data_IF_360965259002
#
_entry.id   IF_360965259002
#
_cell.length_a   1.000
_cell.length_b   1.000
_cell.length_c   1.000
_cell.angle_alpha   90.00
_cell.angle_beta   90.00
_cell.angle_gamma   90.00
#
_symmetry.space_group_name_H-M   'P 1'
#
loop_
_entity.id
_entity.type
_entity.pdbx_description
1 polymer ?
#
# COMPACT_ATOMS: atom_id res chain seq x y z
N UNK A 1 15.07 2.39 1.11
CA UNK A 1 14.19 3.59 1.58
C UNK A 1 12.87 3.38 0.82
N UNK A 2 12.34 3.76 1.96
CA UNK A 2 10.67 3.93 1.71
C UNK A 2 10.72 4.92 0.63
N UNK A 3 10.39 4.31 -0.47
CA UNK A 3 9.79 5.06 -1.69
C UNK A 3 8.46 5.83 -1.75
N UNK A 4 7.86 6.15 -0.92
CA UNK A 4 6.22 6.70 -0.38
C UNK A 4 5.73 6.96 -1.66
N UNK A 5 5.26 6.16 -2.19
CA UNK A 5 4.31 6.38 -3.45
C UNK A 5 2.91 6.71 -2.66
N UNK A 6 2.25 6.45 -1.40
CA UNK A 6 1.17 6.79 -0.86
C UNK A 6 1.43 8.14 -0.21
N UNK A 7 0.99 9.29 -0.51
CA UNK A 7 0.78 10.00 0.41
C UNK A 7 0.24 9.97 1.27
N UNK A 8 0.28 10.63 2.78
CA UNK A 8 -0.69 10.43 3.80
C UNK A 8 -1.72 10.69 3.72
N UNK A 9 -1.89 11.98 3.04
CA UNK A 9 -3.41 11.64 2.54
C UNK A 9 -4.24 10.60 1.61
N UNK A 10 -3.74 9.32 0.59
CA UNK A 10 -4.15 8.82 0.10
C UNK A 10 -3.96 6.89 0.51
N UNK A 11 -2.79 7.31 1.40
CA UNK A 11 -3.14 5.53 2.37
C UNK A 11 -4.69 5.99 3.25
N UNK A 12 -5.08 6.78 3.64
CA UNK A 12 -6.15 6.40 4.79
C UNK A 12 -7.20 5.48 4.07
N UNK A 13 -7.14 6.75 2.85
CA UNK A 13 -8.02 6.41 1.76
C UNK A 13 -8.52 4.67 1.26
N UNK A 14 -7.28 4.44 0.59
CA UNK A 14 -6.55 2.86 0.45
C UNK A 14 -7.06 2.07 2.06
N UNK A 15 -6.32 2.30 3.19
CA UNK A 15 -6.58 1.53 4.26
C UNK A 15 -7.70 0.84 4.38
N UNK A 16 -9.00 1.86 4.26
CA UNK A 16 -10.42 1.63 4.63
C UNK A 16 -10.99 0.60 3.28
N UNK A 17 -10.47 1.02 2.38
CA UNK A 17 -10.74 -0.59 1.43
C UNK A 17 -10.03 -1.50 1.86
N UNK A 18 -8.84 -1.60 2.09
CA UNK A 18 -8.23 -3.23 2.16
C UNK A 18 -8.80 -3.37 3.70
N UNK A 19 -9.44 -2.51 4.36
CA UNK A 19 -10.58 -2.88 5.71
C UNK A 19 -11.57 -3.66 6.02
N UNK A 20 -12.09 -3.30 4.11
CA UNK A 20 -13.84 -3.48 4.16
C UNK A 20 -13.53 -5.12 3.18
N UNK A 21 -12.39 -4.82 2.47
CA UNK A 21 -12.14 -5.99 1.98
C UNK A 21 -11.58 -7.24 2.95
N UNK A 22 -11.59 -7.29 3.96
CA UNK A 22 -11.18 -8.01 5.28
C UNK A 22 -9.44 -8.27 5.32
N UNK A 23 -8.83 -6.76 4.75
CA UNK A 23 -7.64 -7.04 4.70
C UNK A 23 -7.15 -6.41 6.04
N UNK A 24 -6.63 -6.92 6.83
CA UNK A 24 -6.34 -6.41 8.45
C UNK A 24 -5.21 -5.37 8.21
N UNK A 25 -5.17 -4.60 9.51
CA UNK A 25 -4.55 -3.82 9.36
C UNK A 25 -2.91 -4.10 10.30
N UNK A 26 -2.07 -4.87 9.52
CA UNK A 26 -1.09 -5.32 9.70
C UNK A 26 0.03 -4.01 9.85
N UNK A 27 0.78 -3.97 10.94
CA UNK A 27 2.11 -2.88 10.97
C UNK A 27 2.99 -2.48 9.53
N UNK A 28 2.53 -3.33 9.16
CA UNK A 28 4.09 -3.83 7.68
C UNK A 28 2.89 -3.70 6.48
N UNK A 29 1.22 -3.39 6.84
CA UNK A 29 0.38 -3.39 4.93
C UNK A 29 0.71 -2.36 4.52
N UNK A 30 0.95 -1.15 4.73
CA UNK A 30 1.45 0.09 4.12
C UNK A 30 3.00 -0.10 3.34
N UNK A 31 3.64 -0.99 3.47
CA UNK A 31 4.94 -1.34 3.12
C UNK A 31 4.72 -2.06 2.14
N UNK A 32 4.15 -3.32 2.42
CA UNK A 32 3.67 -4.65 1.67
C UNK A 32 2.79 -4.14 0.22
N UNK A 33 1.85 -3.10 0.64
CA UNK A 33 1.41 -2.25 -0.94
C UNK A 33 2.22 -1.27 -1.89
N UNK A 34 2.37 -0.61 -0.95
CA UNK A 34 4.05 -0.31 -1.61
C UNK A 34 4.70 -0.46 -2.35
N UNK A 35 5.35 -1.82 -2.20
CA UNK A 35 6.08 -2.79 -2.63
C UNK A 35 5.37 -3.39 -3.82
N UNK A 36 3.98 -3.48 -3.83
CA UNK A 36 3.15 -3.89 -4.48
C UNK A 36 3.35 -3.31 -5.97
N UNK A 37 2.50 -1.86 -5.53
CA UNK A 37 2.52 -0.59 -6.32
C UNK A 37 3.45 -0.47 -7.41
N UNK A 38 5.30 -0.15 -6.33
CA UNK A 38 5.86 -0.10 -7.04
C UNK A 38 6.41 -1.20 -8.19
N UNK A 39 6.18 -2.20 -7.76
CA UNK A 39 6.60 -3.53 -8.96
C UNK A 39 5.80 -3.43 -10.22
N UNK A 40 4.54 -3.29 -9.72
CA UNK A 40 3.57 -2.69 -11.15
C UNK A 40 3.88 -1.53 -11.79
N UNK A 41 4.66 -0.49 -11.40
CA UNK A 41 4.60 0.73 -11.93
C UNK A 41 6.33 0.32 -12.77
N UNK A 42 7.19 -0.38 -12.02
CA UNK A 42 8.36 -0.44 -12.78
C UNK A 42 8.13 -2.04 -13.38
N UNK A 43 7.01 -2.73 -13.47
CA UNK A 43 7.35 -4.01 -14.36
C UNK A 43 8.21 -5.05 -14.36
N UNK A 44 8.70 -4.98 -12.60
CA UNK A 44 9.29 -6.11 -11.77
C UNK A 44 8.55 -7.27 -11.46
N UNK A 45 8.60 -8.66 -11.85
CA UNK A 45 7.94 -9.61 -11.78
C UNK A 45 8.03 -9.96 -10.33
#
# INVERSE_FOLDING_TARGET
MPRLMLTDEFWPKLEKILLQEAIYNKRNLRMTVEGVLYRMRVGCP
#
